data_IF_837938126970
#
_entry.id   IF_837938126970
#
_cell.length_a   1.000
_cell.length_b   1.000
_cell.length_c   1.000
_cell.angle_alpha   90.00
_cell.angle_beta   90.00
_cell.angle_gamma   90.00
#
_symmetry.space_group_name_H-M   'P 1'
#
loop_
_entity.id
_entity.type
_entity.pdbx_description
1 polymer ?
#
# COMPACT_ATOMS: atom_id res chain seq x y z
N UNK A 1 -9.79 23.80 16.72
CA UNK A 1 -11.15 22.21 16.42
C UNK A 1 -10.20 21.96 15.37
N UNK A 2 -9.95 20.51 15.05
CA UNK A 2 -9.81 19.55 14.58
C UNK A 2 -9.87 20.03 12.91
N UNK A 3 -8.95 19.78 12.01
CA UNK A 3 -9.43 20.33 10.64
C UNK A 3 -9.57 19.27 9.73
N UNK A 4 -10.50 19.03 8.73
CA UNK A 4 -10.80 17.79 7.79
C UNK A 4 -9.50 17.55 6.88
N UNK A 5 -9.41 16.54 6.70
CA UNK A 5 -8.33 16.56 5.69
C UNK A 5 -8.95 15.85 4.43
N UNK A 6 -8.83 16.63 3.54
CA UNK A 6 -8.83 16.31 1.66
C UNK A 6 -8.10 15.46 1.44
N UNK A 7 -8.44 14.48 0.15
CA UNK A 7 -7.21 14.20 -0.59
C UNK A 7 -7.74 14.69 -1.91
N UNK A 8 -6.72 14.78 -2.63
CA UNK A 8 -6.96 15.70 -3.92
C UNK A 8 -6.26 15.51 -4.82
N UNK A 9 -5.05 14.40 -4.29
CA UNK A 9 -4.65 13.66 -5.73
C UNK A 9 -3.87 12.11 -5.14
N UNK A 10 -4.20 11.28 -6.36
CA UNK A 10 -3.56 9.83 -6.34
C UNK A 10 -2.68 9.62 -6.94
N UNK A 11 -1.59 8.89 -6.90
CA UNK A 11 -0.65 8.07 -8.28
C UNK A 11 -0.44 7.02 -8.08
N UNK A 12 0.15 5.96 -8.91
CA UNK A 12 0.67 4.50 -8.23
C UNK A 12 1.71 3.85 -9.75
N UNK A 13 2.49 3.05 -9.43
CA UNK A 13 3.46 2.41 -9.68
C UNK A 13 2.75 1.01 -9.84
N UNK A 14 2.27 0.04 -10.85
CA UNK A 14 1.65 -0.98 -10.59
C UNK A 14 1.53 -1.77 -12.09
N UNK A 15 1.71 -2.98 -12.13
CA UNK A 15 1.87 -4.15 -13.57
C UNK A 15 0.12 -3.62 -14.26
N UNK A 16 -0.53 -3.31 -13.15
CA UNK A 16 -1.85 -3.89 -13.88
C UNK A 16 -2.50 -2.37 -15.12
N UNK A 17 -2.05 -1.13 -14.74
CA UNK A 17 -1.98 -0.04 -15.47
C UNK A 17 -1.06 1.05 -15.68
N UNK A 18 -1.30 1.34 -16.83
CA UNK A 18 -0.18 2.95 -17.01
C UNK A 18 -0.90 3.57 -16.80
N UNK A 19 -2.05 3.87 -16.33
CA UNK A 19 -2.71 5.22 -15.36
C UNK A 19 -3.49 4.73 -14.40
N UNK A 20 -4.37 5.40 -13.88
CA UNK A 20 -4.96 5.40 -12.30
C UNK A 20 -6.46 4.51 -12.89
N UNK A 21 -7.12 5.29 -13.92
CA UNK A 21 -8.50 5.24 -14.66
C UNK A 21 -7.84 3.35 -14.98
N UNK A 22 -7.08 2.92 -15.91
CA UNK A 22 -6.58 1.59 -16.39
C UNK A 22 -6.37 0.58 -15.46
N UNK A 23 -5.64 1.12 -14.50
CA UNK A 23 -5.36 -0.16 -12.39
C UNK A 23 -6.83 -0.07 -12.50
N UNK A 24 -7.56 0.75 -12.38
CA UNK A 24 -8.87 0.28 -11.61
C UNK A 24 -10.03 -0.40 -12.05
N UNK A 25 -9.96 -0.08 -13.43
CA UNK A 25 -11.04 -0.65 -14.34
C UNK A 25 -10.15 -2.16 -14.19
N UNK A 26 -9.28 -2.54 -14.74
CA UNK A 26 -8.95 -3.80 -14.26
C UNK A 26 -8.96 -4.59 -13.32
N UNK A 27 -8.30 -3.94 -11.53
CA UNK A 27 -8.88 -4.42 -10.19
C UNK A 27 -10.25 -4.49 -10.23
N UNK A 28 -11.15 -3.94 -10.54
CA UNK A 28 -12.53 -3.89 -10.74
C UNK A 28 -13.00 -5.40 -11.59
N UNK A 29 -12.46 -5.61 -12.34
CA UNK A 29 -12.67 -6.63 -13.00
C UNK A 29 -12.05 -8.01 -12.84
N UNK A 30 -11.17 -7.96 -11.96
CA UNK A 30 -10.55 -8.86 -10.42
C UNK A 30 -9.36 -9.53 -11.73
N UNK A 31 -8.59 -8.75 -12.47
CA UNK A 31 -7.46 -8.83 -13.33
C UNK A 31 -6.66 -9.11 -12.59
N UNK A 32 -5.55 -10.42 -12.30
CA UNK A 32 -4.64 -10.40 -11.29
C UNK A 32 -3.03 -9.98 -12.40
N UNK A 33 -2.18 -9.14 -11.87
CA UNK A 33 -0.86 -8.74 -12.25
C UNK A 33 0.56 -9.95 -12.06
N UNK A 34 -0.30 -11.29 -11.26
CA UNK A 34 0.85 -12.11 -10.65
C UNK A 34 1.19 -12.72 -11.94
N UNK A 35 2.39 -12.86 -12.07
CA UNK A 35 3.09 -13.90 -13.03
C UNK A 35 4.51 -14.90 -12.36
N UNK A 36 4.32 -15.83 -13.03
CA UNK A 36 6.11 -16.49 -12.56
C UNK A 36 6.76 -15.94 -12.97
N UNK A 37 7.42 -15.50 -11.85
CA UNK A 37 9.24 -14.98 -11.61
C UNK A 37 10.31 -16.26 -11.49
N UNK A 38 10.83 -15.73 -12.35
CA UNK A 38 12.51 -16.66 -12.27
C UNK A 38 13.53 -16.12 -12.39
N UNK A 39 14.56 -16.16 -11.57
CA UNK A 39 15.73 -16.02 -11.67
C UNK A 39 17.08 -16.86 -11.77
N UNK A 40 18.05 -16.87 -12.43
CA UNK A 40 19.06 -17.91 -12.22
C UNK A 40 20.40 -17.17 -12.03
N UNK A 41 20.13 -16.36 -11.10
CA UNK A 41 21.36 -15.48 -9.88
C UNK A 41 21.15 -16.54 -8.85
N UNK A 42 22.57 -16.57 -8.74
CA UNK A 42 23.43 -17.60 -8.16
C UNK A 42 22.86 -17.30 -6.20
N UNK A 43 22.99 -18.09 -5.99
CA UNK A 43 23.37 -20.10 -6.02
C UNK A 43 22.37 -20.72 -6.24
N UNK A 44 21.32 -20.75 -6.27
CA UNK A 44 19.85 -21.57 -6.17
C UNK A 44 19.27 -20.35 -7.02
N UNK A 45 18.67 -20.87 -8.05
CA UNK A 45 17.12 -20.35 -9.17
C UNK A 45 16.04 -20.19 -8.12
N UNK A 46 16.19 -18.91 -7.96
CA UNK A 46 14.37 -18.61 -7.63
C UNK A 46 13.21 -18.46 -8.88
N UNK A 47 12.20 -19.41 -7.78
CA UNK A 47 10.81 -19.91 -9.04
C UNK A 47 9.76 -19.30 -7.99
N UNK A 48 9.20 -18.71 -8.52
CA UNK A 48 7.88 -17.92 -7.55
C UNK A 48 6.82 -17.37 -8.12
N UNK A 49 5.38 -17.05 -7.71
CA UNK A 49 4.68 -16.55 -8.01
C UNK A 49 5.07 -14.96 -7.83
N UNK A 50 4.88 -14.18 -8.18
CA UNK A 50 4.94 -12.82 -7.93
C UNK A 50 4.45 -11.10 -8.81
N UNK A 51 4.60 -10.31 -8.58
CA UNK A 51 4.26 -9.10 -8.98
C UNK A 51 5.72 -8.44 -9.49
N UNK A 52 5.56 -8.53 -10.37
CA UNK A 52 7.00 -7.80 -11.33
C UNK A 52 6.93 -6.78 -12.03
N UNK A 53 7.11 -4.85 -11.72
CA UNK A 53 7.31 -3.64 -12.60
C UNK A 53 8.19 -3.86 -13.57
N UNK A 54 8.21 -5.15 -14.39
CA UNK A 54 9.23 -5.68 -15.61
C UNK A 54 9.26 -4.51 -16.56
N UNK A 55 8.55 -3.55 -16.81
CA UNK A 55 8.59 -2.60 -17.81
C UNK A 55 8.70 -1.26 -17.13
N UNK A 56 9.44 -1.23 -15.86
CA UNK A 56 9.46 0.33 -14.84
C UNK A 56 10.79 0.60 -15.58
N UNK A 57 11.17 1.50 -16.00
CA UNK A 57 12.13 2.14 -16.52
C UNK A 57 12.41 3.12 -16.20
N UNK A 58 12.56 3.48 -14.78
CA UNK A 58 13.18 5.13 -14.14
C UNK A 58 13.76 6.09 -15.06
N UNK A 59 14.77 5.48 -15.60
CA UNK A 59 15.61 6.53 -16.74
C UNK A 59 15.01 7.04 -17.85
N UNK A 60 14.11 6.54 -18.17
CA UNK A 60 12.99 7.04 -19.69
C UNK A 60 12.06 7.79 -18.93
N UNK A 61 11.67 8.02 -17.30
CA UNK A 61 10.77 8.62 -17.27
C UNK A 61 10.41 9.94 -16.26
N UNK A 62 12.16 9.61 -15.45
CA UNK A 62 12.35 10.38 -15.01
C UNK A 62 13.72 11.32 -14.97
N UNK A 63 14.66 10.78 -16.00
CA UNK A 63 15.79 11.16 -16.45
C UNK A 63 16.51 10.83 -15.74
N UNK A 64 17.78 10.40 -16.33
CA UNK A 64 19.15 9.54 -15.71
C UNK A 64 19.65 10.48 -14.55
N UNK A 65 20.05 11.73 -15.02
CA UNK A 65 20.34 12.88 -14.17
C UNK A 65 19.44 12.84 -12.35
N UNK A 66 18.64 12.62 -12.42
CA UNK A 66 17.53 11.94 -10.88
C UNK A 66 17.86 10.71 -10.70
N UNK A 67 18.25 9.87 -11.20
CA UNK A 67 18.21 8.21 -10.98
C UNK A 67 18.95 8.02 -10.52
N UNK A 68 20.34 8.45 -10.98
CA UNK A 68 21.32 7.90 -10.51
C UNK A 68 21.73 7.85 -9.01
N UNK A 69 21.42 8.79 -8.10
CA UNK A 69 21.22 8.47 -6.84
C UNK A 69 19.71 7.91 -5.98
N UNK A 70 19.16 7.15 -6.90
CA UNK A 70 17.73 6.26 -6.38
C UNK A 70 18.08 4.89 -6.87
N UNK A 71 17.53 4.05 -5.70
CA UNK A 71 17.13 2.85 -6.30
C UNK A 71 15.80 2.92 -6.50
N UNK A 72 15.61 2.09 -7.24
CA UNK A 72 14.05 1.50 -7.73
C UNK A 72 13.05 1.68 -6.93
N UNK A 73 12.94 1.34 -6.05
CA UNK A 73 12.01 1.88 -4.44
C UNK A 73 11.62 3.57 -4.60
N UNK A 74 12.55 3.88 -4.34
CA UNK A 74 12.65 5.56 -4.62
C UNK A 74 12.30 6.00 -5.70
N UNK A 75 12.40 5.74 -7.04
CA UNK A 75 12.24 5.77 -8.32
C UNK A 75 10.72 5.76 -8.67
N UNK A 76 10.30 4.20 -8.13
CA UNK A 76 8.88 4.55 -8.17
C UNK A 76 7.49 5.16 -7.53
N UNK A 77 8.43 5.36 -6.12
CA UNK A 77 7.70 6.39 -5.19
C UNK A 77 7.61 7.76 -5.66
N UNK A 78 8.75 8.27 -6.27
CA UNK A 78 9.10 9.54 -7.26
C UNK A 78 7.99 9.67 -8.00
N UNK A 79 7.82 8.52 -9.26
CA UNK A 79 6.83 8.65 -10.20
C UNK A 79 5.04 8.95 -10.04
N UNK A 80 5.00 7.86 -8.78
CA UNK A 80 3.78 7.78 -7.69
C UNK A 80 3.21 9.51 -7.34
N UNK A 81 4.00 9.76 -6.36
CA UNK A 81 4.21 11.24 -6.07
C UNK A 81 4.27 12.21 -7.12
N UNK A 82 4.83 12.10 -8.69
CA UNK A 82 4.72 13.14 -9.39
C UNK A 82 3.46 12.86 -10.04
N UNK A 83 2.81 11.89 -10.23
CA UNK A 83 1.12 11.76 -10.60
C UNK A 83 0.58 12.27 -9.68
N UNK A 84 0.39 11.79 -8.36
CA UNK A 84 -0.55 12.55 -7.48
C UNK A 84 -0.69 14.01 -7.32
N UNK A 85 0.93 14.52 -7.30
CA UNK A 85 0.63 16.08 -7.53
C UNK A 85 -0.02 16.75 -8.51
N UNK A 86 0.43 16.00 -9.90
CA UNK A 86 -0.25 17.12 -10.92
C UNK A 86 -1.69 16.41 -10.83
N UNK A 87 -2.20 15.54 -10.01
CA UNK A 87 -3.64 14.76 -10.37
C UNK A 87 -4.32 16.24 -9.08
N UNK A 88 -3.42 16.08 -8.29
CA UNK A 88 -3.57 17.61 -7.44
C UNK A 88 -3.96 18.64 -7.85
N UNK A 89 -3.34 19.05 -9.31
CA UNK A 89 -3.49 20.60 -9.50
C UNK A 89 -2.87 21.44 -9.57
N UNK A 90 -1.34 20.56 -8.58
CA UNK A 90 -0.29 21.16 -8.52
C UNK A 90 0.81 21.52 -9.54
N UNK A 91 1.60 22.56 -10.24
CA UNK A 91 2.59 22.27 -11.07
C UNK A 91 4.24 21.78 -10.50
N UNK A 92 4.22 20.70 -11.40
CA UNK A 92 5.09 19.93 -11.56
C UNK A 92 6.76 20.32 -11.51
N UNK A 93 6.53 21.53 -12.09
CA UNK A 93 7.52 22.58 -12.64
C UNK A 93 8.03 23.56 -11.70
N UNK A 94 6.97 23.76 -10.43
CA UNK A 94 7.30 24.91 -9.44
C UNK A 94 8.06 24.82 -8.59
N UNK A 95 9.58 24.80 -8.42
CA UNK A 95 10.12 24.46 -7.60
C UNK A 95 10.60 25.33 -6.84
N UNK A 96 9.33 26.43 -6.32
CA UNK A 96 9.61 27.65 -5.31
C UNK A 96 9.51 26.45 -3.97
N UNK A 97 10.16 27.33 -2.90
CA UNK A 97 9.78 26.33 -1.62
C UNK A 97 8.40 26.63 -0.92
N UNK A 98 8.41 25.42 -0.88
CA UNK A 98 7.10 25.02 0.22
C UNK A 98 6.89 24.90 1.37
N UNK A 99 6.99 25.72 3.21
CA UNK A 99 7.47 25.59 4.04
C UNK A 99 6.34 24.84 4.58
N UNK A 100 5.40 24.98 4.36
CA UNK A 100 4.34 24.24 4.69
C UNK A 100 3.21 22.92 4.12
N UNK A 101 4.13 22.21 3.35
CA UNK A 101 3.79 21.01 2.52
C UNK A 101 5.17 19.93 2.70
N UNK A 102 4.83 19.22 3.94
CA UNK A 102 5.60 18.16 3.59
C UNK A 102 5.36 16.09 2.91
N UNK A 103 6.45 15.43 3.83
CA UNK A 103 6.32 14.63 3.03
C UNK A 103 6.60 12.76 4.10
N UNK A 104 5.21 12.16 3.85
CA UNK A 104 5.03 11.01 5.04
C UNK A 104 5.28 9.77 4.41
N UNK A 105 6.30 8.73 4.10
CA UNK A 105 6.44 7.58 3.44
C UNK A 105 6.77 6.22 4.10
N UNK A 106 5.95 5.49 4.06
CA UNK A 106 6.57 3.89 4.02
C UNK A 106 7.15 3.06 3.05
N UNK A 107 7.91 2.44 4.03
CA UNK A 107 8.53 1.73 3.40
C UNK A 107 9.02 0.68 4.15
N UNK A 108 9.08 -0.61 3.83
CA UNK A 108 9.69 -2.12 4.71
C UNK A 108 11.10 -2.17 4.65
N UNK A 109 11.60 -1.98 3.26
CA UNK A 109 13.05 -2.87 2.48
C UNK A 109 13.59 -1.23 2.37
N UNK A 110 12.88 -0.47 2.15
CA UNK A 110 14.22 0.39 1.44
C UNK A 110 15.16 0.35 0.69
N UNK A 111 16.10 0.83 0.26
CA UNK A 111 17.24 0.54 -0.99
C UNK A 111 17.98 -0.72 -0.50
N UNK A 112 17.26 -1.49 0.17
CA UNK A 112 18.11 -2.79 0.31
C UNK A 112 18.67 -3.68 -0.94
N UNK A 113 18.14 -3.43 -2.14
CA UNK A 113 18.59 -4.06 -3.58
C UNK A 113 19.99 -3.18 -3.80
N UNK A 114 20.70 -2.43 -3.44
CA UNK A 114 21.57 -1.28 -3.53
C UNK A 114 22.44 -2.51 -2.46
N UNK A 115 22.34 -2.37 -1.64
CA UNK A 115 23.07 -2.86 -0.56
C UNK A 115 23.54 -4.37 -1.26
N UNK A 116 22.28 -5.30 -1.69
CA UNK A 116 22.53 -6.64 -2.21
C UNK A 116 23.63 -6.39 -3.46
N UNK A 117 22.95 -5.79 -3.86
CA UNK A 117 23.64 -5.49 -5.61
C UNK A 117 25.31 -5.13 -5.72
N UNK A 118 25.50 -4.28 -4.63
CA UNK A 118 26.98 -3.78 -3.72
C UNK A 118 27.90 -5.09 -3.44
N UNK A 119 27.41 -5.81 -2.23
CA UNK A 119 28.35 -6.55 -1.84
C UNK A 119 28.52 -8.22 -2.65
N UNK A 120 27.05 -8.16 -3.57
CA UNK A 120 27.58 -9.02 -4.67
C UNK A 120 28.57 -8.65 -5.85
N UNK A 121 28.94 -7.78 -6.08
CA UNK A 121 30.10 -7.57 -7.04
C UNK A 121 31.13 -7.22 -5.84
N UNK A 122 31.25 -7.05 -4.40
CA UNK A 122 32.49 -7.05 -3.48
C UNK A 122 32.77 -8.41 -3.82
N UNK A 123 31.75 -9.69 -3.05
CA UNK A 123 32.54 -10.80 -3.14
C UNK A 123 32.81 -11.60 -4.13
N UNK A 124 32.23 -11.17 -5.41
CA UNK A 124 31.97 -12.18 -6.88
C UNK A 124 33.47 -11.42 -7.51
N UNK A 125 33.74 -10.17 -7.75
CA UNK A 125 34.60 -9.10 -8.24
C UNK A 125 35.93 -8.92 -7.37
N UNK A 126 35.74 -9.04 -6.19
CA UNK A 126 37.27 -8.68 -5.73
C UNK A 126 36.54 -7.00 -5.34
N UNK A 127 35.84 -6.65 -4.95
CA UNK A 127 35.85 -4.65 -5.17
C UNK A 127 36.04 -5.00 -3.62
N UNK A 128 37.36 -3.90 -3.52
CA UNK A 128 37.06 -3.20 -2.12
C UNK A 128 35.89 -2.44 -1.22
N UNK A 129 35.29 -1.65 -2.29
CA UNK A 129 34.37 -0.36 -1.70
C UNK A 129 32.47 -0.58 -2.25
N UNK A 130 31.82 -0.68 -1.96
CA UNK A 130 30.41 -0.22 -2.48
C UNK A 130 30.25 1.00 -3.45
N UNK A 131 29.80 0.98 -4.60
CA UNK A 131 29.86 2.69 -5.46
C UNK A 131 29.37 3.44 -4.09
N UNK A 132 29.95 4.87 -3.91
CA UNK A 132 29.97 6.21 -3.30
C UNK A 132 28.42 6.65 -2.85
N UNK A 133 27.51 6.16 -3.77
CA UNK A 133 26.00 6.64 -3.43
C UNK A 133 25.33 5.57 -2.81
N UNK A 134 25.68 4.31 -2.57
CA UNK A 134 25.03 3.16 -2.28
C UNK A 134 24.30 3.62 -0.64
N UNK A 135 25.40 4.23 0.34
CA UNK A 135 24.29 4.75 1.55
C UNK A 135 22.80 5.54 1.45
N UNK A 136 23.33 6.67 0.90
CA UNK A 136 22.26 7.89 0.25
C UNK A 136 20.86 6.78 -0.44
N UNK A 137 21.24 6.19 -1.38
CA UNK A 137 20.51 5.42 -2.48
C UNK A 137 19.82 3.90 -1.26
N UNK A 138 20.32 3.52 -0.59
CA UNK A 138 20.12 2.40 0.27
C UNK A 138 18.84 3.03 1.80
N UNK A 139 19.30 4.28 2.04
CA UNK A 139 18.74 4.66 3.25
C UNK A 139 16.78 4.34 3.46
N UNK A 140 15.90 4.08 4.25
CA UNK A 140 14.79 3.77 4.38
C UNK A 140 14.36 6.07 3.70
N UNK A 141 14.33 6.61 4.37
CA UNK A 141 14.27 7.93 3.77
C UNK A 141 14.60 8.14 2.56
N UNK A 142 15.49 7.89 1.52
CA UNK A 142 16.03 8.20 0.20
C UNK A 142 14.76 8.40 -0.46
N UNK A 143 13.62 7.52 -0.19
CA UNK A 143 12.55 8.11 -1.45
C UNK A 143 11.60 9.51 -1.03
N UNK A 144 11.12 9.63 0.66
CA UNK A 144 10.47 10.46 1.08
C UNK A 144 11.86 12.47 0.67
N UNK A 145 12.90 11.79 0.93
CA UNK A 145 13.65 12.83 0.86
C UNK A 145 13.79 13.48 -0.91
N UNK A 146 13.86 12.41 -1.83
CA UNK A 146 14.36 12.71 -3.38
C UNK A 146 12.53 13.54 -3.65
N UNK A 147 11.34 13.12 -3.15
CA UNK A 147 10.01 14.09 -3.08
C UNK A 147 10.32 15.07 -2.88
N UNK A 148 10.95 15.12 -1.50
CA UNK A 148 10.95 16.93 -1.02
C UNK A 148 11.84 17.77 -2.09
N UNK A 149 13.15 17.34 -2.03
CA UNK A 149 13.59 18.00 -2.93
C UNK A 149 13.11 18.13 -4.41
N UNK A 150 12.34 17.49 -5.27
CA UNK A 150 12.01 17.37 -6.65
C UNK A 150 11.13 18.48 -6.44
N UNK A 151 9.68 18.36 -5.42
CA UNK A 151 9.12 19.15 -5.84
C UNK A 151 9.03 20.28 -4.74
N UNK A 152 10.14 21.10 -3.57
CA UNK A 152 10.26 22.40 -3.14
C UNK A 152 10.38 22.01 -1.82
N UNK A 153 9.72 21.14 -0.96
CA UNK A 153 8.66 20.67 0.34
C UNK A 153 9.53 20.90 1.80
N UNK A 154 9.23 22.10 2.16
CA UNK A 154 9.90 22.31 3.52
C UNK A 154 9.26 22.51 4.95
N UNK A 155 8.32 21.39 4.97
CA UNK A 155 7.86 21.02 6.10
C UNK A 155 8.19 19.44 6.27
N UNK A 156 8.16 18.64 7.57
CA UNK A 156 8.28 17.70 7.65
C UNK A 156 8.33 16.63 6.65
N UNK A 157 9.65 15.96 6.59
CA UNK A 157 10.08 14.87 5.77
C UNK A 157 10.51 13.73 6.46
N UNK A 158 9.49 12.67 6.87
CA UNK A 158 9.74 11.51 7.69
C UNK A 158 9.23 10.14 6.89
N UNK A 159 9.73 9.32 7.00
CA UNK A 159 9.88 7.54 6.69
C UNK A 159 9.86 6.67 7.71
N UNK A 160 8.25 5.81 7.34
CA UNK A 160 7.62 4.90 8.55
C UNK A 160 8.01 3.62 7.95
N UNK A 161 8.58 2.72 8.57
CA UNK A 161 8.92 1.05 8.81
C UNK A 161 8.41 0.66 9.37
N UNK A 162 7.18 -0.31 9.50
CA UNK A 162 6.21 -1.14 10.17
C UNK A 162 5.69 -2.02 9.30
N UNK A 163 7.18 -2.68 8.70
CA UNK A 163 6.63 -3.77 7.91
C UNK A 163 5.02 -3.57 6.69
N UNK A 164 4.55 -4.45 6.82
CA UNK A 164 3.12 -4.54 5.69
C UNK A 164 2.20 -3.33 6.42
N UNK A 165 2.42 -2.67 7.12
CA UNK A 165 1.59 -1.15 7.47
C UNK A 165 2.27 -0.28 7.45
N UNK A 166 3.19 -0.32 6.94
CA UNK A 166 4.21 1.22 6.26
C UNK A 166 3.79 2.70 6.06
N UNK A 167 2.82 1.91 4.86
CA UNK A 167 2.37 3.36 4.34
C UNK A 167 1.15 3.68 4.61
N UNK A 168 0.12 2.74 5.23
CA UNK A 168 -0.95 2.69 6.11
C UNK A 168 -0.24 3.76 7.41
N UNK A 169 0.24 3.48 7.99
CA UNK A 169 0.94 4.05 8.89
C UNK A 169 1.60 5.64 8.69
N UNK A 170 2.03 5.50 7.78
CA UNK A 170 2.87 7.21 6.82
C UNK A 170 1.61 8.14 6.74
N UNK A 171 0.36 7.68 5.98
CA UNK A 171 -0.98 7.96 5.50
C UNK A 171 -1.35 8.77 7.09
N UNK A 172 -1.32 7.64 8.03
CA UNK A 172 -2.16 8.54 9.35
C UNK A 172 -1.82 9.16 9.90
N UNK A 173 -0.16 9.23 9.71
CA UNK A 173 0.74 9.80 10.43
C UNK A 173 0.38 11.91 9.60
N UNK A 174 0.47 11.04 8.68
CA UNK A 174 0.11 12.73 7.41
C UNK A 174 -1.05 13.56 7.66
N UNK A 175 -2.45 12.31 8.06
CA UNK A 175 -3.49 12.80 8.26
C UNK A 175 -3.45 13.61 9.77
N UNK A 176 -2.97 12.97 10.67
CA UNK A 176 -2.69 13.82 12.07
C UNK A 176 -1.99 15.05 11.78
N UNK A 177 -0.64 15.43 10.90
CA UNK A 177 -0.20 16.58 11.18
C UNK A 177 -0.99 17.55 10.53
N UNK A 178 -1.68 17.18 9.24
CA UNK A 178 -2.71 18.11 8.93
C UNK A 178 -3.87 18.47 9.59
N UNK A 179 -4.30 17.59 10.55
CA UNK A 179 -5.48 17.23 11.04
C UNK A 179 -5.32 18.79 12.47
N UNK A 180 -3.96 18.60 13.21
CA UNK A 180 -3.61 18.92 14.70
C UNK A 180 -3.07 20.50 13.40
N UNK A 181 -3.05 20.71 12.41
CA UNK A 181 -2.44 22.37 11.77
C UNK A 181 -1.24 22.44 11.94
N UNK A 182 0.04 21.17 11.63
CA UNK A 182 1.04 21.32 11.79
C UNK A 182 1.55 21.36 10.40
N UNK A 183 0.98 21.10 9.09
CA UNK A 183 1.03 21.34 7.89
C UNK A 183 -0.15 21.22 7.06
N UNK A 184 -0.11 22.29 6.13
CA UNK A 184 -1.56 22.57 4.66
C UNK A 184 -1.84 21.42 4.26
N UNK A 185 -0.21 20.58 3.98
CA UNK A 185 -1.01 19.52 2.69
C UNK A 185 0.32 18.92 3.11
N UNK A 186 0.16 17.36 2.82
CA UNK A 186 1.10 16.17 2.83
C UNK A 186 1.49 15.59 1.51
N UNK A 187 2.53 15.19 0.61
CA UNK A 187 2.84 13.96 0.03
C UNK A 187 2.73 12.73 0.70
N UNK A 188 1.70 11.89 0.58
CA UNK A 188 1.70 10.59 1.94
C UNK A 188 1.50 9.26 1.16
N UNK A 189 2.11 8.19 1.20
CA UNK A 189 2.42 6.87 0.26
C UNK A 189 3.34 5.71 0.59
N UNK A 190 3.63 5.07 0.08
CA UNK A 190 5.19 4.20 -0.01
C UNK A 190 5.21 3.48 -1.22
N UNK A 191 6.44 2.76 -1.23
CA UNK A 191 7.03 2.12 -2.15
C UNK A 191 7.81 0.88 -1.53
N UNK A 192 7.82 -0.34 -2.59
CA UNK A 192 8.96 -1.33 -2.15
C UNK A 192 9.07 -2.00 -3.43
N UNK A 193 10.11 -2.89 -3.16
CA UNK A 193 11.32 -3.48 -4.65
C UNK A 193 11.45 -4.78 -3.46
N UNK A 194 10.78 -5.64 -3.06
CA UNK A 194 11.17 -6.71 -2.71
C UNK A 194 11.45 -7.88 -3.13
N UNK A 195 11.70 -7.89 -4.51
CA UNK A 195 12.19 -8.78 -5.51
C UNK A 195 13.70 -8.68 -5.82
N UNK A 196 14.50 -9.16 -4.67
CA UNK A 196 15.94 -9.29 -4.49
C UNK A 196 16.35 -10.38 -3.72
N UNK A 197 17.54 -11.39 -4.85
CA UNK A 197 17.81 -12.67 -4.13
C UNK A 197 17.65 -13.23 -2.47
N UNK A 198 18.13 -12.34 -1.86
CA UNK A 198 18.61 -12.42 -0.30
C UNK A 198 16.81 -12.26 0.29
N UNK A 199 16.35 -11.15 -0.37
CA UNK A 199 14.96 -10.92 0.75
C UNK A 199 14.14 -12.21 0.19
N UNK A 200 13.98 -12.59 -1.14
CA UNK A 200 13.09 -13.84 -1.38
C UNK A 200 13.52 -15.03 -0.56
N UNK A 201 14.73 -15.35 -0.95
CA UNK A 201 15.19 -16.42 0.14
C UNK A 201 14.80 -16.57 1.65
N UNK A 202 14.73 -15.37 2.59
CA UNK A 202 14.45 -14.93 3.63
C UNK A 202 12.64 -15.35 3.94
N UNK A 203 12.17 -14.82 2.65
CA UNK A 203 10.99 -15.43 2.92
C UNK A 203 10.06 -16.82 2.06
N UNK A 204 10.84 -17.36 2.23
CA UNK A 204 10.79 -18.39 1.48
C UNK A 204 11.22 -19.54 2.50
N UNK A 205 12.49 -19.39 3.38
CA UNK A 205 12.81 -20.14 4.34
C UNK A 205 12.00 -19.65 5.68
N UNK A 206 10.51 -18.99 5.59
CA UNK A 206 9.60 -18.85 6.69
C UNK A 206 8.31 -19.77 5.87
N UNK A 207 8.38 -20.14 4.79
CA UNK A 207 7.43 -20.58 4.43
C UNK A 207 5.99 -20.69 4.12
N UNK A 208 6.10 -19.08 4.19
CA UNK A 208 4.83 -18.25 3.59
C UNK A 208 4.35 -17.81 2.50
N UNK A 209 5.22 -18.16 1.58
CA UNK A 209 5.04 -18.21 0.37
C UNK A 209 3.99 -18.68 -0.39
N UNK A 210 3.38 -18.77 -1.40
CA UNK A 210 2.57 -19.13 -2.01
C UNK A 210 3.36 -20.36 -2.98
N UNK A 211 3.08 -21.42 -2.93
CA UNK A 211 3.93 -21.99 -4.57
C UNK A 211 3.25 -21.65 -6.13
N UNK A 212 3.72 -22.19 -7.26
CA UNK A 212 3.13 -21.91 -8.26
C UNK A 212 4.77 -21.65 -9.29
N UNK A 213 3.84 -22.08 -10.23
CA UNK A 213 4.60 -22.01 -11.95
C UNK A 213 4.16 -20.96 -12.85
N UNK A 214 4.35 -21.37 -13.97
CA UNK A 214 4.04 -20.77 -15.04
C UNK A 214 2.42 -20.38 -14.98
N UNK A 215 1.87 -22.16 -15.08
CA UNK A 215 0.43 -21.95 -15.48
C UNK A 215 -0.40 -21.44 -13.81
N UNK A 216 -0.15 -22.05 -13.11
CA UNK A 216 -0.82 -21.65 -11.47
C UNK A 216 -0.15 -20.06 -10.49
N UNK A 217 0.97 -19.61 -11.49
CA UNK A 217 0.92 -18.31 -10.49
C UNK A 217 -0.36 -17.50 -10.72
N UNK A 218 -0.88 -17.27 -12.02
CA UNK A 218 -1.72 -15.89 -11.77
C UNK A 218 -3.05 -16.12 -10.47
N UNK A 219 -2.92 -17.79 -10.36
CA UNK A 219 -4.02 -18.04 -9.33
C UNK A 219 -4.01 -18.38 -7.69
N UNK A 220 -1.89 -17.65 -7.90
CA UNK A 220 -1.52 -18.50 -6.12
C UNK A 220 -2.17 -17.41 -5.45
N UNK A 221 -2.28 -16.09 -5.57
CA UNK A 221 -2.47 -15.40 -4.29
C UNK A 221 -4.30 -15.03 -4.12
N UNK A 222 -4.77 -16.07 -2.88
CA UNK A 222 -6.36 -16.43 -2.98
C UNK A 222 -6.60 -16.43 -1.47
N UNK A 223 -6.93 -14.88 -1.03
CA UNK A 223 -7.29 -14.63 0.21
C UNK A 223 -8.67 -14.91 0.03
N UNK A 224 -8.88 -15.68 1.66
CA UNK A 224 -9.96 -15.89 2.45
C UNK A 224 -10.10 -17.40 1.49
N UNK A 225 -9.60 -18.04 0.26
CA UNK A 225 -10.00 -19.24 0.14
C UNK A 225 -9.57 -20.15 0.62
N UNK A 226 -10.44 -21.34 0.49
CA UNK A 226 -10.65 -22.68 1.42
C UNK A 226 -8.35 -23.25 0.91
N UNK A 227 -8.54 -23.20 0.07
CA UNK A 227 -7.65 -24.08 -0.73
C UNK A 227 -5.70 -22.85 -0.52
N UNK A 228 -6.18 -21.21 0.00
CA UNK A 228 -5.01 -20.57 0.06
C UNK A 228 -3.55 -21.13 1.16
N UNK A 229 -2.77 -21.02 0.08
CA UNK A 229 -1.39 -21.36 0.24
C UNK A 229 -0.27 -20.60 0.92
N UNK A 230 -0.43 -19.34 1.43
CA UNK A 230 0.62 -18.11 1.11
C UNK A 230 0.39 -16.93 0.55
N UNK A 231 1.12 -15.98 0.70
CA UNK A 231 1.26 -14.25 0.01
C UNK A 231 1.73 -14.80 -1.23
N UNK A 232 1.72 -13.39 -2.24
CA UNK A 232 2.27 -13.66 -3.27
C UNK A 232 2.89 -12.15 -3.07
N UNK A 233 5.11 -12.35 -3.01
CA UNK A 233 5.21 -10.39 -3.21
C UNK A 233 5.20 -10.09 -4.31
N UNK A 234 5.35 -8.21 -4.24
CA UNK A 234 4.82 -7.79 -5.22
C UNK A 234 6.01 -6.62 -4.94
N UNK A 235 6.26 -5.82 -6.21
CA UNK A 235 6.55 -4.46 -6.14
C UNK A 235 5.88 -3.32 -6.77
N UNK A 236 6.15 -1.79 -6.23
CA UNK A 236 5.23 -1.30 -6.57
C UNK A 236 5.11 0.13 -5.71
N UNK A 237 4.67 1.52 -6.21
CA UNK A 237 4.21 2.16 -5.34
C UNK A 237 3.07 2.98 -5.75
N UNK A 238 2.56 3.70 -4.09
CA UNK A 238 1.16 4.40 -4.55
C UNK A 238 1.59 6.09 -3.72
N UNK A 239 0.72 6.89 -4.01
CA UNK A 239 0.97 8.38 -3.48
C UNK A 239 -0.28 8.72 -3.75
N UNK A 240 -0.49 9.65 -2.07
CA UNK A 240 -1.80 10.34 -1.98
C UNK A 240 -1.31 12.57 -1.84
N UNK A 241 -1.99 12.40 -2.04
CA UNK A 241 -1.88 14.07 -1.95
C UNK A 241 -2.67 14.31 -0.81
N UNK A 242 -2.95 14.83 0.56
CA UNK A 242 -3.57 14.99 1.46
C UNK A 242 -3.12 16.39 1.81
N UNK A 243 -4.57 17.23 2.13
CA UNK A 243 -4.43 18.53 2.40
C UNK A 243 -5.54 19.18 3.38
N UNK A 244 -5.15 19.75 4.07
CA UNK A 244 -6.51 20.65 4.60
C UNK A 244 -7.26 21.00 3.83
N UNK A 245 -9.04 20.73 4.49
CA UNK A 245 -10.34 20.93 3.45
C UNK A 245 -10.15 22.49 3.28
N UNK A 246 -9.89 23.40 3.95
CA UNK A 246 -10.11 25.07 3.77
C UNK A 246 -9.00 25.36 2.64
N UNK A 247 -7.71 24.81 2.83
CA UNK A 247 -6.65 24.72 2.05
C UNK A 247 -6.83 24.34 0.62
N UNK A 248 -8.00 23.50 0.11
CA UNK A 248 -7.82 22.55 -0.83
C UNK A 248 -9.31 23.41 -2.15
N UNK A 249 -10.53 24.08 -0.63
CA UNK A 249 -11.55 24.72 -1.17
C UNK A 249 -10.90 26.03 -1.72
N UNK A 250 -9.69 26.96 -1.18
CA UNK A 250 -9.38 27.93 -1.53
C UNK A 250 -8.72 27.95 -2.24
N UNK A 251 -7.72 26.60 -3.05
CA UNK A 251 -6.91 26.96 -4.79
C UNK A 251 -7.76 25.94 -5.50
N UNK A 252 -9.30 25.92 -5.40
CA UNK A 252 -10.06 24.98 -6.37
C UNK A 252 -9.83 23.53 -6.44
N UNK A 253 -8.87 23.06 -5.88
CA UNK A 253 -9.04 21.86 -5.38
C UNK A 253 -9.74 20.68 -6.30
N UNK A 254 -9.61 19.26 -7.08
CA UNK A 254 -10.16 18.36 -6.66
C UNK A 254 -10.46 17.40 -5.92
N UNK A 255 -11.40 17.89 -4.69
CA UNK A 255 -11.25 16.83 -3.42
C UNK A 255 -12.49 15.79 -4.25
N UNK A 256 -11.12 14.31 -4.28
CA UNK A 256 -11.91 13.30 -4.46
C UNK A 256 -12.25 12.60 -3.36
N UNK A 257 -11.86 12.28 -2.36
CA UNK A 257 -13.26 11.98 -0.88
C UNK A 257 -12.01 12.85 0.16
N UNK A 258 -12.76 12.40 1.74
CA UNK A 258 -11.90 12.59 2.54
C UNK A 258 -11.42 11.89 3.34
N UNK A 259 -10.09 12.17 4.30
CA UNK A 259 -9.47 11.11 4.98
C UNK A 259 -9.89 11.56 6.61
N UNK A 260 -10.93 10.59 6.91
CA UNK A 260 -11.61 11.27 7.88
C UNK A 260 -10.50 10.68 9.18
N UNK A 261 -10.63 9.63 9.17
CA UNK A 261 -9.79 8.68 10.54
C UNK A 261 -8.63 7.90 10.23
N UNK A 262 -8.03 7.54 11.73
CA UNK A 262 -6.87 6.91 11.88
C UNK A 262 -6.92 6.10 12.95
N UNK A 263 -6.97 4.57 12.52
CA UNK A 263 -6.43 3.83 14.09
C UNK A 263 -4.87 2.98 13.91
N UNK A 264 -4.38 3.24 15.00
CA UNK A 264 -3.26 2.31 15.19
C UNK A 264 -2.38 1.96 16.36
N UNK A 265 -2.38 0.96 16.81
CA UNK A 265 -2.10 0.30 18.00
C UNK A 265 -0.83 -1.10 17.60
N UNK A 266 -0.33 -1.70 18.63
CA UNK A 266 0.44 -2.49 18.68
C UNK A 266 0.07 -3.92 19.21
N UNK A 267 -0.67 -5.10 18.57
CA UNK A 267 -1.05 -6.50 19.20
C UNK A 267 0.07 -7.24 20.40
N UNK A 268 1.51 -6.67 20.80
CA UNK A 268 2.20 -6.90 21.77
C UNK A 268 2.17 -8.44 21.83
N UNK A 269 1.78 -9.24 21.13
CA UNK A 269 1.67 -10.40 21.97
C UNK A 269 2.65 -11.60 21.29
N UNK A 270 3.31 -11.24 19.77
CA UNK A 270 3.82 -12.32 18.73
C UNK A 270 4.43 -11.60 17.70
N UNK A 271 5.70 -11.53 17.08
CA UNK A 271 6.27 -11.13 16.15
C UNK A 271 5.60 -11.36 14.66
N UNK A 272 4.80 -12.46 14.78
CA UNK A 272 4.60 -13.14 13.18
C UNK A 272 3.52 -13.55 13.48
N UNK A 273 2.46 -13.93 14.53
CA UNK A 273 1.41 -14.67 14.55
C UNK A 273 -0.09 -13.78 15.10
N UNK A 274 -0.64 -12.90 14.45
CA UNK A 274 -1.88 -11.90 14.39
C UNK A 274 -2.71 -12.10 15.57
N UNK A 275 -3.17 -10.63 16.08
CA UNK A 275 -4.29 -10.83 17.32
C UNK A 275 -5.32 -10.51 16.89
N UNK A 276 -6.30 -11.00 17.02
CA UNK A 276 -7.39 -10.23 16.21
C UNK A 276 -8.46 -9.44 17.60
N UNK A 277 -7.74 -9.37 18.85
CA UNK A 277 -7.79 -8.56 19.50
C UNK A 277 -7.24 -7.07 19.28
N UNK A 278 -6.18 -7.34 18.96
CA UNK A 278 -5.10 -5.77 18.68
C UNK A 278 -5.69 -5.41 17.10
N UNK A 279 -6.29 -5.98 15.90
CA UNK A 279 -7.13 -5.76 15.05
C UNK A 279 -8.32 -5.39 15.10
N UNK A 280 -9.61 -5.81 16.24
CA UNK A 280 -10.42 -5.34 16.92
C UNK A 280 -10.11 -3.52 17.45
N UNK A 281 -9.10 -3.61 18.24
CA UNK A 281 -8.47 -2.17 19.01
C UNK A 281 -8.54 -1.24 17.79
N UNK A 282 -7.75 -1.34 16.54
CA UNK A 282 -7.49 -0.85 15.84
C UNK A 282 -8.43 -0.01 15.06
N UNK A 283 -9.33 -1.17 14.34
CA UNK A 283 -10.59 -0.63 13.68
C UNK A 283 -11.53 0.04 14.59
N UNK A 284 -11.28 -0.25 15.67
CA UNK A 284 -12.04 0.67 16.72
C UNK A 284 -12.03 2.40 16.82
N UNK A 285 -10.42 2.04 17.04
CA UNK A 285 -9.84 3.24 17.05
C UNK A 285 -9.79 4.48 16.04
N UNK A 286 -9.86 3.88 14.38
CA UNK A 286 -9.88 4.63 13.56
C UNK A 286 -11.55 4.72 13.14
N UNK A 287 -12.93 3.89 13.84
CA UNK A 287 -13.68 4.89 13.48
C UNK A 287 -14.07 5.56 14.46
N UNK A 288 -13.83 5.24 15.73
CA UNK A 288 -14.02 6.78 17.48
C UNK A 288 -13.44 7.57 16.22
N UNK A 289 -11.73 7.80 15.75
CA UNK A 289 -11.20 8.96 15.02
C UNK A 289 -11.76 9.47 14.16
N UNK A 290 -12.72 8.97 13.27
CA UNK A 290 -13.55 9.23 12.01
C UNK A 290 -14.60 10.09 12.28
N UNK A 291 -15.37 9.85 13.60
CA UNK A 291 -16.90 9.73 13.83
C UNK A 291 -17.83 8.93 13.18
N UNK A 292 -17.15 8.10 12.01
CA UNK A 292 -18.23 7.33 10.88
C UNK A 292 -18.53 6.22 12.06
N UNK A 293 -20.35 5.86 11.84
CA UNK A 293 -20.88 4.71 12.44
C UNK A 293 -20.89 3.27 11.51
N UNK A 294 -20.65 2.38 12.37
CA UNK A 294 -20.20 1.30 11.53
C UNK A 294 -21.50 1.00 10.72
N UNK A 295 -22.50 1.31 10.39
CA UNK A 295 -23.26 1.34 9.58
C UNK A 295 -23.26 1.91 8.45
N UNK A 296 -22.64 3.06 8.70
CA UNK A 296 -22.21 3.52 7.04
C UNK A 296 -20.87 3.49 6.39
N UNK A 297 -20.41 2.38 7.31
CA UNK A 297 -19.14 1.35 6.19
C UNK A 297 -19.98 0.95 5.31
N UNK A 298 -19.54 0.65 3.86
CA UNK A 298 -20.03 0.07 2.70
C UNK A 298 -19.30 -0.75 2.26
N UNK A 299 -17.35 -0.48 2.81
CA UNK A 299 -16.76 -1.90 2.40
C UNK A 299 -15.20 -1.67 3.28
N UNK A 300 -14.71 -2.96 3.09
CA UNK A 300 -13.35 -3.02 3.98
C UNK A 300 -12.10 -3.57 2.42
N UNK A 301 -11.42 -2.84 2.38
CA UNK A 301 -10.20 -3.74 1.99
C UNK A 301 -9.16 -3.79 2.93
N UNK A 302 -9.53 -5.52 2.84
CA UNK A 302 -9.30 -6.36 3.66
C UNK A 302 -7.24 -6.31 3.96
N UNK A 303 -6.51 -6.46 4.84
CA UNK A 303 -5.26 -6.71 4.45
C UNK A 303 -5.33 -8.46 3.88
N UNK A 304 -6.04 -8.88 4.46
CA UNK A 304 -5.90 -10.80 3.44
C UNK A 304 -5.14 -11.13 2.69
N UNK A 305 -4.05 -11.45 3.11
CA UNK A 305 -2.85 -11.83 2.64
C UNK A 305 -2.78 -13.30 2.23
N UNK A 306 -3.61 -13.77 2.35
CA UNK A 306 -3.69 -15.22 1.91
C UNK A 306 -3.48 -16.12 2.73
N UNK A 307 -2.80 -15.87 3.68
CA UNK A 307 -2.26 -16.86 4.97
C UNK A 307 -3.39 -17.42 6.02
N UNK A 308 -2.78 -18.77 6.20
CA UNK A 308 -3.74 -19.60 6.79
C UNK A 308 -4.06 -18.82 8.32
N UNK A 309 -3.43 -18.22 9.08
CA UNK A 309 -3.69 -17.57 10.09
C UNK A 309 -3.90 -16.21 10.05
N UNK A 310 -3.41 -15.32 9.01
CA UNK A 310 -4.12 -14.27 8.95
C UNK A 310 -5.32 -13.54 8.62
N UNK A 311 -5.66 -14.67 7.75
CA UNK A 311 -7.28 -14.15 7.17
C UNK A 311 -8.68 -14.55 8.13
N UNK A 312 -8.50 -15.95 8.82
CA UNK A 312 -9.35 -16.27 9.56
C UNK A 312 -9.25 -14.83 10.98
N UNK A 313 -7.96 -14.68 11.78
CA UNK A 313 -8.44 -13.49 12.33
C UNK A 313 -8.64 -12.11 11.59
N UNK A 314 -8.62 -11.38 10.75
CA UNK A 314 -9.38 -10.48 10.16
C UNK A 314 -10.48 -10.57 10.39
N UNK A 315 -11.27 -11.65 9.52
CA UNK A 315 -12.47 -11.82 9.51
C UNK A 315 -13.24 -12.00 10.76
N UNK A 316 -12.95 -12.52 11.80
CA UNK A 316 -12.83 -12.81 13.71
C UNK A 316 -12.68 -11.35 13.70
N UNK A 317 -12.12 -10.33 13.67
CA UNK A 317 -11.81 -9.11 13.94
C UNK A 317 -13.32 -8.54 13.58
N UNK A 318 -13.14 -8.56 12.42
CA UNK A 318 -14.23 -7.39 11.61
C UNK A 318 -16.09 -8.07 12.07
N UNK A 319 -16.04 -9.40 12.59
CA UNK A 319 -17.75 -9.96 12.77
C UNK A 319 -17.36 -9.38 13.90
N UNK A 320 -16.19 -9.09 15.41
CA UNK A 320 -16.60 -8.62 16.69
C UNK A 320 -16.89 -7.01 16.67
N UNK A 321 -16.12 -6.39 15.60
CA UNK A 321 -16.74 -5.00 15.56
C UNK A 321 -17.98 -4.39 14.78
N UNK A 322 -18.58 -5.57 14.29
CA UNK A 322 -19.55 -4.79 13.38
C UNK A 322 -20.84 -6.02 13.65
N UNK A 323 -20.69 -6.87 14.78
CA UNK A 323 -21.66 -7.65 15.11
C UNK A 323 -22.70 -8.13 13.96
N UNK A 324 -23.77 -8.31 14.22
CA UNK A 324 -24.81 -8.75 13.26
C UNK A 324 -24.90 -8.04 11.90
N UNK A 325 -24.54 -6.92 11.28
CA UNK A 325 -24.10 -5.78 10.33
C UNK A 325 -22.88 -6.53 9.52
N UNK A 326 -21.65 -7.73 10.25
CA UNK A 326 -20.87 -7.74 8.92
C UNK A 326 -21.42 -9.06 8.16
N UNK A 327 -22.04 -9.36 7.93
CA UNK A 327 -22.63 -10.71 6.68
C UNK A 327 -23.17 -9.63 5.91
N UNK A 328 -23.60 -8.10 5.91
CA UNK A 328 -23.91 -7.41 4.91
C UNK A 328 -23.25 -6.83 4.26
N UNK A 329 -21.33 -6.42 5.16
CA UNK A 329 -20.59 -5.65 4.99
C UNK A 329 -19.40 -6.13 3.68
N UNK A 330 -19.12 -5.32 2.50
CA UNK A 330 -18.88 -5.53 1.40
C UNK A 330 -17.29 -5.61 2.06
N UNK A 331 -16.33 -7.11 1.82
CA UNK A 331 -14.97 -7.24 2.22
C UNK A 331 -14.76 -7.98 0.62
N UNK A 332 -13.34 -6.97 0.69
CA UNK A 332 -12.56 -7.72 -0.80
C UNK A 332 -10.88 -7.85 0.01
N UNK A 333 -9.71 -8.65 -0.58
CA UNK A 333 -8.44 -8.20 -0.56
C UNK A 333 -8.13 -8.18 -1.97
N UNK A 334 -7.60 -7.07 -2.22
CA UNK A 334 -7.08 -6.57 -4.09
C UNK A 334 -5.78 -7.36 -4.01
N UNK A 335 -4.99 -7.69 -3.13
CA UNK A 335 -3.45 -8.61 -2.88
C UNK A 335 -4.29 -9.51 -4.03
N UNK A 336 -5.03 -10.20 -3.90
CA UNK A 336 -5.61 -11.07 -5.10
C UNK A 336 -5.11 -10.68 -6.46
N UNK A 337 -4.96 -9.64 -6.92
CA UNK A 337 -4.52 -8.49 -8.02
C UNK A 337 -3.23 -8.03 -8.30
N UNK A 338 -3.06 -7.59 -7.28
CA UNK A 338 -1.43 -6.50 -7.19
C UNK A 338 -0.54 -7.04 -6.60
N UNK A 339 -0.66 -8.43 -5.76
CA UNK A 339 0.20 -9.86 -4.86
C UNK A 339 0.40 -8.55 -3.31
N UNK A 340 1.39 -8.73 -2.39
CA UNK A 340 1.33 -8.00 -0.86
C UNK A 340 2.54 -7.12 -1.58
N UNK A 341 2.46 -5.85 -1.59
CA UNK A 341 3.99 -4.81 -1.85
C UNK A 341 4.40 -4.36 -0.59
N UNK A 342 4.31 -5.22 0.55
CA UNK A 342 5.23 -5.42 1.56
C UNK A 342 4.62 -3.71 2.16
N UNK A 343 5.68 -3.18 2.61
CA UNK A 343 5.41 -1.42 3.14
C UNK A 343 4.74 -0.85 2.11
N UNK A 344 4.54 -0.78 0.75
CA UNK A 344 3.66 0.12 -0.47
C UNK A 344 2.29 -0.41 -0.21
N UNK A 345 1.96 -1.49 0.38
CA UNK A 345 0.24 -2.63 0.34
C UNK A 345 -0.58 -1.24 0.61
N UNK A 346 -0.32 -0.53 1.78
CA UNK A 346 -1.27 -0.02 2.35
C UNK A 346 -1.91 1.28 1.35
N UNK A 347 -0.88 2.32 1.00
CA UNK A 347 -0.77 3.01 0.20
C UNK A 347 -1.67 2.92 -1.44
N UNK A 348 -1.17 1.61 -1.73
CA UNK A 348 -2.25 1.13 -2.94
C UNK A 348 -3.61 0.65 -3.02
N UNK A 349 -3.91 0.07 -1.48
CA UNK A 349 -4.96 0.20 -0.72
C UNK A 349 -5.87 0.82 -0.97
N UNK A 350 -5.26 2.25 -0.28
CA UNK A 350 -5.96 3.03 0.03
C UNK A 350 -6.34 3.98 -1.17
N UNK A 351 -5.75 4.07 -2.53
CA UNK A 351 -5.80 4.48 -3.72
C UNK A 351 -7.51 3.50 -3.95
N UNK A 352 -7.26 2.17 -4.19
CA UNK A 352 -8.64 1.14 -4.45
C UNK A 352 -9.87 1.66 -3.60
N UNK A 353 -9.59 1.67 -2.50
CA UNK A 353 -10.80 2.31 -1.52
C UNK A 353 -11.09 3.55 -1.89
N UNK A 354 -10.42 4.91 -2.18
CA UNK A 354 -11.01 6.01 -2.63
C UNK A 354 -11.36 6.03 -3.77
N UNK A 355 -10.61 5.16 -4.62
CA UNK A 355 -11.66 4.78 -6.10
C UNK A 355 -12.76 4.58 -5.94
N UNK A 356 -13.56 3.34 -5.36
CA UNK A 356 -14.25 2.51 -4.95
C UNK A 356 -15.06 3.45 -4.35
N UNK A 357 -14.82 4.32 -3.46
CA UNK A 357 -15.93 5.82 -2.93
C UNK A 357 -16.63 6.45 -4.22
N UNK A 358 -15.55 6.87 -5.05
CA UNK A 358 -15.53 7.77 -6.20
C UNK A 358 -16.26 7.23 -7.22
N UNK A 359 -16.48 5.83 -7.59
CA UNK A 359 -16.91 5.34 -8.30
C UNK A 359 -18.53 4.53 -7.93
N UNK A 360 -18.53 4.40 -7.14
CA UNK A 360 -19.09 3.47 -6.71
C UNK A 360 -19.53 1.66 -6.74
N UNK A 361 -18.06 1.85 -6.75
CA UNK A 361 -18.11 0.32 -7.17
C UNK A 361 -16.44 -0.04 -6.48
N UNK A 362 -16.97 -1.94 -5.93
CA UNK A 362 -15.56 -2.37 -4.86
C UNK A 362 -15.08 -3.67 -6.42
N UNK A 363 -13.43 -3.39 -5.87
CA UNK A 363 -12.97 -4.61 -6.82
C UNK A 363 -13.48 -6.20 -5.66
N UNK A 364 -13.34 -6.59 -6.37
CA UNK A 364 -13.37 -8.29 -5.99
C UNK A 364 -11.66 -8.86 -5.47
N UNK A 365 -12.56 -9.96 -4.81
CA UNK A 365 -11.21 -10.97 -4.46
C UNK A 365 -10.63 -11.37 -5.82
N UNK A 366 -10.10 -11.52 -6.64
CA UNK A 366 -9.97 -12.18 -7.75
C UNK A 366 -10.15 -13.56 -7.85
N UNK A 367 -9.27 -14.43 -6.90
CA UNK A 367 -9.08 -15.84 -7.26
C UNK A 367 -9.27 -16.61 -5.61
N UNK A 368 -10.79 -16.34 -4.95
CA UNK A 368 -11.82 -16.56 -4.24
C UNK A 368 -12.67 -17.07 -4.57
N UNK A 369 -12.79 -18.55 -4.54
CA UNK A 369 -13.42 -19.55 -4.91
C UNK A 369 -14.73 -20.29 -4.36
N UNK A 370 -14.37 -20.84 -2.92
CA UNK A 370 -14.50 -21.67 -2.22
C UNK A 370 -13.79 -21.05 -1.00
N UNK A 371 -14.85 -19.82 -0.22
CA UNK A 371 -14.57 -19.73 1.22
C UNK A 371 -14.39 -20.69 2.22
N UNK A 372 -13.71 -20.37 3.10
CA UNK A 372 -12.68 -21.13 4.02
C UNK A 372 -13.90 -21.09 5.38
N UNK A 373 -14.35 -21.98 5.81
CA UNK A 373 -15.57 -21.90 6.97
C UNK A 373 -14.76 -20.61 8.22
N UNK A 374 -13.97 -20.79 8.57
CA UNK A 374 -13.06 -19.94 9.34
C UNK A 374 -13.04 -18.48 9.19
N UNK A 375 -13.15 -18.16 7.43
CA UNK A 375 -13.75 -17.01 6.75
C UNK A 375 -15.46 -16.55 6.80
N UNK A 376 -15.95 -16.92 6.94
CA UNK A 376 -17.11 -17.00 6.66
C UNK A 376 -17.74 -15.53 7.50
N UNK A 377 -18.61 -15.06 7.12
CA UNK A 377 -19.75 -14.20 8.21
C UNK A 377 -19.80 -12.91 7.84
N UNK A 378 -18.99 -12.70 6.86
CA UNK A 378 -19.09 -11.42 6.32
C UNK A 378 -19.49 -11.67 4.44
N UNK A 379 -19.67 -10.22 3.78
CA UNK A 379 -20.03 -10.50 2.24
C UNK A 379 -18.96 -10.32 1.56
N UNK A 380 -18.66 -11.43 0.97
CA UNK A 380 -17.10 -11.68 -0.13
C UNK A 380 -17.34 -11.00 -1.10
N UNK A 381 -16.67 -10.23 -1.83
CA UNK A 381 -17.38 -10.31 -2.99
C UNK A 381 -16.37 -10.78 -3.81
N UNK A 382 -16.67 -11.38 -4.76
CA UNK A 382 -15.80 -12.35 -6.16
C UNK A 382 -16.45 -12.34 -6.81
N UNK A 383 -15.42 -12.58 -8.26
CA UNK A 383 -15.68 -11.99 -9.76
C UNK A 383 -17.11 -12.58 -10.28
N UNK A 384 -17.95 -11.49 -10.60
CA UNK A 384 -18.97 -11.68 -11.35
C UNK A 384 -20.37 -11.43 -10.67
N UNK A 385 -19.94 -10.97 -8.50
CA UNK A 385 -21.02 -10.17 -8.45
C UNK A 385 -21.18 -9.04 -8.52
N UNK A 386 -22.25 -8.63 -7.76
CA UNK A 386 -23.27 -7.46 -7.93
C UNK A 386 -22.03 -6.63 -7.01
N UNK A 387 -20.88 -5.18 -7.84
CA UNK A 387 -20.21 -4.90 -6.65
C UNK A 387 -20.34 -3.23 -6.94
N UNK A 388 -21.69 -3.10 -7.43
CA UNK A 388 -21.95 -2.03 -7.63
C UNK A 388 -22.57 -1.41 -5.73
N UNK A 389 -22.21 -0.33 -5.28
CA UNK A 389 -22.28 -0.06 -4.03
C UNK A 389 -22.81 1.66 -3.58
N UNK A 390 -23.28 2.16 -2.89
CA UNK A 390 -23.74 3.57 -2.63
C UNK A 390 -22.81 3.50 -1.43
N UNK A 391 -21.32 3.65 -1.51
CA UNK A 391 -20.62 3.53 -0.06
C UNK A 391 -20.12 5.66 0.02
N UNK A 392 -20.67 5.20 1.58
CA UNK A 392 -20.78 6.54 2.09
C UNK A 392 -19.04 6.56 2.87
N UNK A 393 -18.85 5.38 2.98
CA UNK A 393 -17.40 5.12 3.70
C UNK A 393 -16.88 3.99 3.59
N UNK A 394 -15.20 3.85 3.19
CA UNK A 394 -14.54 2.35 3.23
C UNK A 394 -13.55 2.49 4.26
N UNK A 395 -12.62 1.10 5.00
CA UNK A 395 -11.64 1.40 5.48
C UNK A 395 -11.14 0.51 4.84
N UNK A 396 -9.56 0.52 5.09
CA UNK A 396 -8.64 0.00 4.71
C UNK A 396 -7.53 -0.43 5.79
N UNK A 397 -7.25 -1.61 5.47
CA UNK A 397 -6.93 -2.56 6.92
C UNK A 397 -5.42 -3.04 6.97
N UNK A 398 -4.36 -2.47 7.41
CA UNK A 398 -3.48 -3.05 7.10
C UNK A 398 -2.79 -3.71 8.49
N UNK A 399 -2.64 -5.13 8.68
CA UNK A 399 -2.02 -6.11 10.06
C UNK A 399 -0.38 -6.46 9.41
N UNK A 400 0.30 -5.84 10.26
CA UNK A 400 1.58 -6.47 9.99
C UNK A 400 2.42 -7.49 11.31
N UNK A 401 3.74 -7.87 10.64
CA UNK A 401 4.34 -8.74 11.10
C UNK A 401 5.10 -7.41 12.75
N UNK A 402 5.43 -8.17 13.73
CA UNK A 402 5.39 -6.97 14.89
C UNK A 402 4.57 -6.63 15.68
N UNK A 403 3.11 -7.34 15.05
CA UNK A 403 2.25 -6.78 15.40
C UNK A 403 1.64 -5.41 15.31
N UNK A 404 1.49 -4.81 14.21
CA UNK A 404 1.93 -3.00 14.13
C UNK A 404 0.57 -3.23 12.83
N UNK A 405 -0.20 -2.49 14.09
CA UNK A 405 -1.73 -2.50 13.08
C UNK A 405 -2.07 -1.09 12.76
N UNK A 406 -2.29 -0.45 11.68
CA UNK A 406 -2.45 0.56 10.90
C UNK A 406 -4.23 0.44 10.02
N UNK A 407 -5.25 0.95 10.66
CA UNK A 407 -6.74 0.85 9.50
C UNK A 407 -6.87 2.82 9.29
N UNK A 408 -6.85 2.78 8.15
CA UNK A 408 -7.36 4.09 7.31
C UNK A 408 -9.24 3.94 7.38
N UNK A 409 -9.87 5.46 7.37
CA UNK A 409 -11.06 5.37 7.18
C UNK A 409 -11.80 6.47 6.50
N UNK A 410 -11.90 6.38 5.14
CA UNK A 410 -12.53 6.91 3.86
C UNK A 410 -13.84 7.38 4.02
N UNK A 411 -14.16 8.50 3.67
CA UNK A 411 -15.39 9.30 3.16
C UNK A 411 -15.72 9.96 2.21
N UNK A 412 -16.83 9.91 1.24
CA UNK A 412 -17.20 10.48 0.78
C UNK A 412 -16.96 11.48 0.79
N UNK A 413 -16.37 12.94 -0.51
CA UNK A 413 -16.64 14.64 0.01
C UNK A 413 -17.71 14.80 -0.24
N UNK A 414 -18.88 14.14 -0.59
CA UNK A 414 -20.19 14.97 -0.52
C UNK A 414 -20.57 15.46 1.05
#
# INVERSE_FOLDING_TARGET
MKRRVAITGVGLVDPLGISINSFFDRTIRGESSIRHYSTNDIPVPISIPAVHCENFNGDAILGKPRTISMDKFAQMGLVAAFEAWTNAGFDINDKSHKPDIGVSWGTALGGTRIYEQGLKEMWLNDRERLPPLSVVMGMNNACSSHIAIQLGLGNSSLSYSVACSSASAAIGEAYRRIRDGEANAMVAGGSDTPLIYGVIRAWDGMRVLSPGDERTSPNACRPFDKSRSGLVLGEGAAALILEDWEHAVARNAPIIAELAGYGANCDHTNLVKPDSNGQVAAISLALNDSGVAPEDVGYINAHGTATVEGDPSEIEALRRVFGDRAKDLAVSSTKSTHGHLMGASGAIEAVISILSIKNGVVPPTANLRDIDPACEGVRHIKVGDNNKLNLKAAISNSFAFGGSNAVLVFKSAQ
#
